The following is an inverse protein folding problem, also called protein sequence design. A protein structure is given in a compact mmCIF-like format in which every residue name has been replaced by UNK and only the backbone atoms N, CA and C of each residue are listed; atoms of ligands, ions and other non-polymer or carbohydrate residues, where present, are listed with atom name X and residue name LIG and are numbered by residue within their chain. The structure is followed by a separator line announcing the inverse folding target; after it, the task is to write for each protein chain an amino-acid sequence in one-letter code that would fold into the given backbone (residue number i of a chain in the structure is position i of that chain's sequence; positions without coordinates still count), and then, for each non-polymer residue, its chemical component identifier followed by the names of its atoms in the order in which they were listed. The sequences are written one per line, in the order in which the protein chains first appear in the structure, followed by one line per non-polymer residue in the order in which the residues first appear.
data_IF_523925081716
#
_entry.id   IF_523925081716
#
_cell.length_a   1.000
_cell.length_b   1.000
_cell.length_c   1.000
_cell.angle_alpha   90.00
_cell.angle_beta   90.00
_cell.angle_gamma   90.00
#
_symmetry.space_group_name_H-M   'P 1'
#
loop_
_entity.id
_entity.type
_entity.pdbx_description
1 polymer ?
#
# COMPACT_ATOMS: atom_id res chain seq x y z
N UNK A 1 -1.91 10.40 13.32
CA UNK A 1 -2.21 8.87 12.74
C UNK A 1 -1.16 8.31 12.67
N UNK A 2 -1.39 6.78 13.11
CA UNK A 2 -0.86 5.99 12.72
C UNK A 2 -0.03 6.52 10.96
N UNK A 3 0.98 5.75 10.63
CA UNK A 3 1.57 6.08 9.20
C UNK A 3 1.57 4.39 8.76
N UNK A 4 0.99 4.33 7.70
CA UNK A 4 1.35 2.66 6.82
C UNK A 4 1.40 3.48 5.19
N UNK A 5 2.09 1.92 4.89
CA UNK A 5 2.34 1.50 3.37
C UNK A 5 1.65 0.88 3.09
N UNK A 6 1.16 1.04 1.55
CA UNK A 6 0.51 -0.29 0.70
C UNK A 6 1.29 -0.27 -0.40
N UNK A 7 1.69 -1.49 -0.55
CA UNK A 7 2.53 -1.92 -1.64
C UNK A 7 1.30 -1.99 -3.01
N UNK A 8 1.99 -1.24 -4.35
CA UNK A 8 1.45 -1.54 -6.08
C UNK A 8 0.90 -2.22 -5.78
N UNK A 9 0.83 -3.89 -5.60
CA UNK A 9 0.10 -5.00 -5.82
C UNK A 9 -1.25 -4.44 -5.61
N UNK A 10 -1.40 -4.22 -4.27
CA UNK A 10 -2.49 -4.31 -3.72
C UNK A 10 -3.31 -3.10 -4.08
N UNK A 11 -2.95 -1.77 -4.28
CA UNK A 11 -3.57 -1.00 -5.06
C UNK A 11 -4.00 -1.23 -6.23
N UNK A 12 -3.14 -2.18 -7.07
CA UNK A 12 -4.09 -2.66 -8.34
C UNK A 12 -5.05 -3.32 -8.19
N UNK A 13 -4.82 -4.40 -7.25
CA UNK A 13 -6.40 -5.16 -6.70
C UNK A 13 -6.96 -4.54 -6.34
N UNK A 14 -7.18 -3.00 -5.56
CA UNK A 14 -8.12 -2.01 -5.49
C UNK A 14 -9.04 -1.16 -6.70
N UNK A 15 -7.67 -1.44 -7.39
CA UNK A 15 -8.62 -0.67 -8.60
C UNK A 15 -9.29 -1.74 -9.15
N UNK A 16 -8.68 -3.57 -9.48
CA UNK A 16 -9.32 -4.06 -10.30
C UNK A 16 -10.76 -4.10 -10.48
N UNK A 17 -10.89 -4.04 -8.94
CA UNK A 17 -12.38 -4.66 -8.13
C UNK A 17 -12.79 -4.19 -7.12
N UNK A 18 -13.81 -3.01 -7.67
CA UNK A 18 -14.81 -2.15 -6.39
C UNK A 18 -15.51 -3.47 -5.88
N UNK A 19 -15.29 -2.37 -4.19
CA UNK A 19 -15.78 -3.50 -2.84
C UNK A 19 -15.43 -4.98 -2.63
N UNK A 20 -13.73 -4.65 -2.93
CA UNK A 20 -13.02 -5.89 -2.36
C UNK A 20 -12.43 -5.09 -1.71
N UNK A 21 -11.68 -6.44 -0.94
CA UNK A 21 -11.11 -6.22 0.61
C UNK A 21 -9.93 -5.55 0.33
N UNK A 22 -9.05 -5.21 -0.65
CA UNK A 22 -7.58 -4.24 -1.55
C UNK A 22 -8.20 -2.67 -1.16
N UNK A 23 -9.41 -2.88 -2.02
CA UNK A 23 -10.28 -1.59 -2.32
C UNK A 23 -10.46 -0.79 -0.80
N UNK A 24 -11.52 -1.78 0.16
CA UNK A 24 -11.16 -1.41 1.58
C UNK A 24 -10.76 -1.10 2.41
N UNK A 25 -9.27 -1.64 1.87
CA UNK A 25 -8.06 -1.26 2.97
C UNK A 25 -7.70 -0.10 2.28
N UNK A 26 -7.39 0.16 1.10
CA UNK A 26 -7.20 1.38 1.07
C UNK A 26 -7.73 2.63 1.37
N UNK A 27 -9.42 2.53 1.48
CA UNK A 27 -9.73 3.53 1.45
C UNK A 27 -9.75 3.56 3.06
N UNK A 28 -9.72 2.85 3.99
CA UNK A 28 -9.63 2.78 5.02
C UNK A 28 -7.93 3.19 6.02
N UNK A 29 -7.22 3.11 4.81
CA UNK A 29 -6.38 3.53 5.01
C UNK A 29 -5.93 5.07 5.00
N UNK A 30 -6.34 5.25 4.07
CA UNK A 30 -6.60 6.81 3.40
C UNK A 30 -7.52 7.60 4.28
N UNK A 31 -8.66 7.22 4.95
CA UNK A 31 -9.40 7.60 6.04
C UNK A 31 -9.40 8.00 7.58
N UNK A 32 -8.37 6.83 7.96
CA UNK A 32 -7.69 6.69 9.41
C UNK A 32 -6.78 6.36 10.01
N UNK A 33 -6.09 6.42 9.04
CA UNK A 33 -4.33 6.39 8.64
C UNK A 33 -3.58 7.11 7.87
N UNK A 34 -2.35 7.37 8.16
CA UNK A 34 -1.74 8.46 7.12
C UNK A 34 -1.13 7.69 5.94
N UNK A 35 -1.48 7.05 4.87
CA UNK A 35 -0.77 7.03 4.08
C UNK A 35 0.52 7.33 3.61
N UNK A 36 1.62 6.61 3.40
CA UNK A 36 2.99 6.86 2.32
C UNK A 36 3.06 6.73 1.34
N UNK A 37 3.68 7.49 0.44
CA UNK A 37 4.51 7.04 -0.66
C UNK A 37 5.92 7.57 -0.69
N UNK A 38 6.48 7.12 -1.59
CA UNK A 38 8.29 7.42 -1.62
C UNK A 38 7.89 7.77 -3.43
N UNK A 39 9.06 8.28 -4.11
CA UNK A 39 9.18 8.56 -5.64
C UNK A 39 9.08 6.88 -6.39
N UNK A 40 9.75 5.93 -6.00
CA UNK A 40 9.98 4.74 -6.48
C UNK A 40 8.47 3.53 -6.23
N UNK A 41 8.41 3.94 -5.12
CA UNK A 41 6.90 3.42 -4.76
C UNK A 41 5.88 4.04 -5.55
N UNK A 42 5.45 5.26 -5.65
CA UNK A 42 5.00 6.29 -7.08
C UNK A 42 5.10 5.54 -8.15
N UNK A 43 6.20 5.40 -8.79
CA UNK A 43 6.33 4.53 -10.04
C UNK A 43 6.21 3.19 -10.30
N UNK A 44 6.12 2.96 -9.25
CA UNK A 44 5.68 1.62 -9.12
C UNK A 44 4.41 1.48 -9.72
N UNK A 45 3.54 1.93 -8.99
CA UNK A 45 1.81 2.08 -8.82
C UNK A 45 1.71 2.41 -9.95
N UNK A 46 2.09 3.56 -10.61
CA UNK A 46 1.95 3.82 -12.15
C UNK A 46 2.37 2.75 -13.31
N UNK A 47 3.69 2.17 -12.59
CA UNK A 47 3.85 1.39 -13.81
C UNK A 47 2.92 -0.07 -14.09
N UNK A 48 2.34 -0.54 -12.76
CA UNK A 48 1.25 -1.34 -12.44
C UNK A 48 0.36 -1.12 -13.39
N UNK A 49 -0.22 0.21 -12.93
CA UNK A 49 -1.70 0.20 -13.46
C UNK A 49 -1.57 0.44 -14.78
N UNK A 50 -0.83 1.38 -15.21
CA UNK A 50 -0.33 1.25 -16.89
C UNK A 50 0.33 -0.19 -17.73
N UNK A 51 0.38 -1.06 -17.15
CA UNK A 51 0.13 -2.74 -17.68
C UNK A 51 -0.63 -2.65 -18.80
N UNK A 52 -1.02 -3.49 -20.35
CA UNK A 52 -1.89 -3.59 -20.75
C UNK A 52 -3.27 -4.51 -20.38
N UNK A 53 -2.49 -5.38 -19.31
CA UNK A 53 -3.17 -6.14 -18.24
C UNK A 53 -4.51 -5.25 -17.57
N UNK A 54 -3.76 -4.75 -17.22
CA UNK A 54 -4.93 -3.94 -16.34
C UNK A 54 -5.75 -2.85 -17.25
N UNK A 55 -5.05 -2.17 -18.14
CA UNK A 55 -5.61 -1.00 -19.37
C UNK A 55 -7.31 -2.33 -19.61
N UNK A 56 -6.59 -3.51 -19.69
CA UNK A 56 -7.69 -4.01 -20.74
C UNK A 56 -9.06 -4.02 -19.66
N UNK A 57 -9.00 -4.57 -18.82
CA UNK A 57 -9.77 -4.31 -17.64
C UNK A 57 -10.71 -3.25 -16.76
N UNK A 58 -9.47 -2.13 -16.70
CA UNK A 58 -9.66 -1.10 -15.78
C UNK A 58 -9.99 -0.21 -17.30
N UNK A 59 -11.12 1.16 -17.11
CA UNK A 59 -10.76 1.86 -18.35
C UNK A 59 -10.08 3.07 -17.73
N UNK A 60 -10.05 3.68 -18.04
CA UNK A 60 -8.70 5.01 -18.20
C UNK A 60 -9.14 5.76 -17.03
N UNK A 61 -11.03 5.93 -16.55
CA UNK A 61 -11.40 6.72 -15.19
C UNK A 61 -11.46 6.11 -14.18
N UNK A 62 -11.25 4.74 -14.28
CA UNK A 62 -10.90 4.63 -13.18
C UNK A 62 -9.43 4.66 -12.60
N UNK A 63 -8.36 4.26 -13.36
CA UNK A 63 -7.35 4.92 -13.07
C UNK A 63 -6.84 5.61 -12.63
N UNK A 64 -7.62 6.75 -13.50
CA UNK A 64 -7.34 8.50 -13.04
C UNK A 64 -8.12 8.28 -11.46
N UNK A 65 -8.96 7.77 -11.22
CA UNK A 65 -10.58 7.92 -10.45
C UNK A 65 -9.14 7.38 -8.69
N UNK A 66 -8.34 6.53 -8.85
CA UNK A 66 -7.56 5.81 -7.90
C UNK A 66 -6.48 6.60 -7.57
N UNK A 67 -5.57 6.73 -8.91
CA UNK A 67 -4.64 7.90 -8.40
C UNK A 67 -5.11 9.32 -8.05
N UNK A 68 -6.00 9.62 -8.12
CA UNK A 68 -6.72 11.12 -7.56
C UNK A 68 -6.84 10.64 -5.97
N UNK A 69 -7.05 9.54 -5.68
CA UNK A 69 -7.97 9.58 -4.25
C UNK A 69 -6.43 9.48 -3.15
N UNK A 70 -5.59 8.87 -4.22
CA UNK A 70 -4.40 8.33 -3.48
C UNK A 70 -3.39 9.81 -3.47
N UNK A 71 -3.35 10.44 -4.53
CA UNK A 71 -2.65 11.96 -4.75
C UNK A 71 -3.24 12.83 -3.94
N UNK A 72 -4.59 12.79 -3.19
CA UNK A 72 -5.83 13.84 -2.52
C UNK A 72 -4.59 13.80 -1.09
N UNK A 73 -4.46 12.43 -0.83
CA UNK A 73 -4.89 12.04 0.69
C UNK A 73 -2.92 11.92 1.20
N UNK A 74 -2.30 10.93 0.23
CA UNK A 74 -0.81 10.27 0.46
C UNK A 74 -0.11 11.41 0.89
N UNK A 75 0.92 11.00 1.87
CA UNK A 75 2.14 11.83 1.96
C UNK A 75 3.28 11.42 1.71
N UNK A 76 4.18 12.27 1.09
CA UNK A 76 5.22 11.76 -0.16
C UNK A 76 6.76 11.97 0.84
N UNK A 77 7.74 10.96 0.90
CA UNK A 77 8.97 11.03 1.75
C UNK A 77 9.56 10.98 0.67
N UNK A 78 10.58 11.16 1.00
CA UNK A 78 12.18 10.60 0.58
C UNK A 78 12.94 9.82 1.29
N UNK A 79 13.11 8.82 1.34
CA UNK A 79 14.42 7.45 1.79
C UNK A 79 15.53 7.87 1.55
N UNK A 80 16.47 8.05 3.32
CA UNK A 80 17.42 8.50 3.23
C UNK A 80 18.46 7.18 2.88
N UNK A 81 17.79 6.30 3.89
CA UNK A 81 18.65 5.13 3.95
C UNK A 81 18.05 3.80 2.80
N UNK A 82 19.22 3.10 2.09
CA UNK A 82 19.44 2.01 1.34
C UNK A 82 18.68 1.10 2.25
N UNK A 83 17.76 -0.03 1.85
CA UNK A 83 17.72 -1.30 2.77
C UNK A 83 17.67 -2.20 1.68
N UNK A 84 18.72 -3.32 2.12
CA UNK A 84 19.06 -4.96 1.29
C UNK A 84 18.42 -5.48 2.06
N UNK A 85 17.35 -5.99 2.50
CA UNK A 85 17.02 -6.64 3.27
C UNK A 85 15.75 -8.15 2.09
N UNK A 86 15.09 -7.67 1.50
CA UNK A 86 14.32 -8.33 0.93
C UNK A 86 14.91 -9.34 -0.32
N UNK A 87 14.20 -10.70 -0.06
CA UNK A 87 14.56 -11.80 -1.31
C UNK A 87 14.71 -11.31 -2.59
N UNK A 88 13.58 -10.40 -3.01
CA UNK A 88 13.44 -9.57 -4.03
C UNK A 88 13.28 -8.32 -3.88
N UNK A 89 15.14 -7.90 -4.44
CA UNK A 89 15.50 -6.44 -4.19
C UNK A 89 14.57 -5.25 -4.40
N UNK A 90 13.70 -5.80 -4.99
CA UNK A 90 12.54 -4.82 -5.78
C UNK A 90 11.49 -4.76 -4.41
N UNK A 91 11.62 -5.40 -3.76
CA UNK A 91 10.83 -4.53 -2.25
C UNK A 91 11.52 -4.00 -1.31
N UNK A 92 12.53 -3.67 -1.41
CA UNK A 92 13.34 -2.78 -0.48
C UNK A 92 13.09 -1.88 -0.44
N UNK A 93 12.65 -1.03 -1.61
CA UNK A 93 11.67 0.54 -1.63
C UNK A 93 10.62 0.22 -0.27
N UNK A 94 9.78 -0.58 -0.15
CA UNK A 94 8.71 -0.99 0.61
C UNK A 94 9.09 -0.63 1.88
N UNK A 95 10.66 -1.45 2.62
CA UNK A 95 11.17 -1.13 3.83
C UNK A 95 11.60 -0.04 3.95
N UNK A 96 12.35 0.40 2.70
CA UNK A 96 12.76 2.32 2.99
C UNK A 96 11.91 2.87 3.10
N UNK A 97 10.53 2.82 2.44
CA UNK A 97 9.68 4.12 2.65
C UNK A 97 9.20 3.76 4.10
N UNK A 98 8.64 2.21 4.43
CA UNK A 98 8.18 2.63 5.85
C UNK A 98 9.67 2.74 6.99
N UNK A 99 10.62 2.59 6.72
CA UNK A 99 11.43 3.40 7.70
C UNK A 99 11.19 4.76 7.65
N UNK A 100 11.14 5.23 6.21
CA UNK A 100 11.60 6.69 6.52
C UNK A 100 10.13 7.66 6.73
N UNK A 101 9.03 7.11 6.72
CA UNK A 101 7.58 7.01 7.11
C UNK A 101 7.41 7.12 8.94
N UNK A 102 8.26 6.14 9.63
CA UNK A 102 8.16 5.97 10.88
C UNK A 102 6.83 4.98 10.58
N UNK A 103 6.50 4.32 9.89
CA UNK A 103 5.48 3.31 9.53
C UNK A 103 4.98 1.89 10.58
N UNK A 104 3.96 1.93 10.86
CA UNK A 104 3.58 0.79 11.47
C UNK A 104 3.71 -0.44 11.06
N UNK A 105 2.92 -0.16 10.02
CA UNK A 105 2.66 -1.42 9.16
C UNK A 105 3.15 -1.06 7.61
N UNK A 106 3.20 -2.03 6.85
CA UNK A 106 3.00 -2.63 5.51
C UNK A 106 2.06 -3.51 5.22
N UNK A 107 0.74 -2.76 4.22
CA UNK A 107 -0.14 -3.52 3.61
C UNK A 107 0.43 -4.28 2.22
N UNK A 108 0.64 -5.46 2.41
CA UNK A 108 0.67 -6.74 1.02
C UNK A 108 0.44 -7.85 0.70
N UNK A 109 0.06 -8.46 -0.53
CA UNK A 109 -0.37 -9.34 -0.46
C UNK A 109 1.26 -10.60 -0.65
N UNK A 110 2.22 -10.09 -0.77
CA UNK A 110 3.61 -10.94 -1.54
C UNK A 110 4.11 -11.25 0.15
N UNK A 111 4.63 -12.54 -0.88
CA UNK A 111 4.29 -13.69 0.70
C UNK A 111 6.19 -13.12 0.98
N UNK A 112 7.19 -12.54 0.25
CA UNK A 112 8.58 -12.45 0.80
C UNK A 112 8.16 -11.35 1.74
N UNK A 113 7.40 -10.69 1.04
CA UNK A 113 7.64 -9.02 2.72
C UNK A 113 6.67 -10.20 3.47
N UNK A 114 5.53 -10.27 3.33
CA UNK A 114 4.31 -11.03 4.49
C UNK A 114 5.47 -12.15 5.57
N UNK A 115 6.66 -12.96 4.98
CA UNK A 115 7.14 -13.84 5.48
C UNK A 115 8.40 -13.15 6.88
N UNK A 116 8.84 -11.41 6.33
CA UNK A 116 9.23 -10.93 7.19
C UNK A 116 8.46 -10.45 8.32
N UNK A 117 7.46 -10.73 8.89
CA UNK A 117 6.63 -9.75 9.78
C UNK A 117 6.84 -10.29 11.04
N UNK A 118 7.60 -9.50 12.17
CA UNK A 118 7.67 -7.84 12.15
C UNK A 118 8.99 -7.81 11.83
N UNK A 119 9.36 -6.51 11.26
CA UNK A 119 10.65 -6.67 10.86
C UNK A 119 11.12 -4.48 11.45
N UNK A 120 12.13 -4.53 12.17
CA UNK A 120 12.74 -3.65 13.15
C UNK A 120 10.95 -3.01 13.29
N UNK A 121 9.94 -4.05 13.97
CA UNK A 121 8.88 -3.44 14.40
C UNK A 121 7.69 -3.14 13.41
N UNK A 122 7.96 -2.99 12.56
CA UNK A 122 7.02 -2.63 11.08
C UNK A 122 6.50 -4.15 11.02
N UNK A 123 5.39 -4.30 11.37
CA UNK A 123 4.12 -5.61 10.98
C UNK A 123 3.67 -5.56 9.58
N UNK A 124 3.87 -6.75 8.48
CA UNK A 124 3.68 -6.80 7.33
C UNK A 124 2.18 -7.58 7.42
N UNK A 125 0.88 -7.04 6.62
CA UNK A 125 0.15 -7.52 6.57
C UNK A 125 -0.86 -7.98 5.65
N UNK A 126 -1.47 -8.60 4.97
CA UNK A 126 -2.75 -8.39 3.81
C UNK A 126 -4.08 -7.57 3.93
N UNK A 127 -4.53 -7.29 3.07
CA UNK A 127 -5.85 -6.02 2.96
C UNK A 127 -6.62 -6.97 3.85
N UNK A 128 -7.27 -8.32 4.06
CA UNK A 128 -7.92 -8.80 4.84
C UNK A 128 -6.91 -8.34 6.47
N UNK A 129 -6.16 -8.88 6.68
CA UNK A 129 -5.50 -8.40 8.78
C UNK A 129 -6.03 -6.93 8.53
N UNK A 130 -4.98 -6.15 7.42
CA UNK A 130 -5.56 -4.43 7.84
C UNK A 130 -6.87 -4.38 7.87
N UNK A 131 -7.96 -4.57 7.22
CA UNK A 131 -9.48 -4.09 7.29
C UNK A 131 -9.63 -4.73 8.60
N UNK A 132 -9.46 -5.71 9.14
CA UNK A 132 -9.65 -6.66 10.68
C UNK A 132 -9.53 -5.75 11.81
N UNK A 133 -7.93 -4.89 11.49
CA UNK A 133 -7.19 -4.17 12.08
C UNK A 133 -8.18 -2.93 12.50
N UNK A 134 -8.40 -2.25 11.19
CA UNK A 134 -8.90 -0.62 11.70
C UNK A 134 -10.32 -1.08 12.32
N UNK A 135 -10.96 -1.90 11.83
CA UNK A 135 -12.63 -2.17 11.92
C UNK A 135 -12.63 -2.25 13.47
N UNK A 136 -11.35 -3.26 14.11
CA UNK A 136 -11.49 -3.01 15.68
C UNK A 136 -10.92 -1.95 16.33
N UNK A 137 -9.75 -1.30 15.51
CA UNK A 137 -9.71 0.07 16.33
C UNK A 137 -10.09 0.93 16.57
N UNK A 138 -11.20 1.18 15.26
CA UNK A 138 -11.95 2.11 15.22
C UNK A 138 -13.91 1.66 15.54
N UNK A 139 -13.68 0.80 15.77
CA UNK A 139 -14.48 0.30 16.31
C UNK A 139 -16.21 0.40 15.29
N UNK A 140 -15.63 -0.25 13.84
CA UNK A 140 -16.63 0.05 12.69
C UNK A 140 -17.04 -1.46 12.90
N UNK A 141 -18.27 -1.13 11.68
CA UNK A 141 -19.22 -2.21 12.31
C UNK A 141 -18.20 -3.45 10.96
N UNK A 142 -18.16 -4.78 11.30
CA UNK A 142 -17.11 -5.77 10.94
C UNK A 142 -17.91 -6.42 9.49
#
# INVERSE_FOLDING_TARGET
MPNVVIDANTVASAALKAESTPETALLLALLYDAMYLSEPVLAEIREVLGRPKFRRYLGPDRITEIMALILADAHLVTPITVVRACRDPDDDKYLDLALAADAYAIVTGDHDLLSMSPWRGIRMMNAAEYVALIAAREQLPG
#
